data_IF_454158457163
#
_entry.id   IF_454158457163
#
_cell.length_a   1.000
_cell.length_b   1.000
_cell.length_c   1.000
_cell.angle_alpha   90.00
_cell.angle_beta   90.00
_cell.angle_gamma   90.00
#
_symmetry.space_group_name_H-M   'P 1'
#
loop_
_entity.id
_entity.type
_entity.pdbx_description
1 polymer ?
#
# COMPACT_ATOMS: atom_id res chain seq x y z
N UNK A 1 46.41 3.83 -1.86
CA UNK A 1 45.15 2.81 -2.59
C UNK A 1 43.27 3.47 -2.10
N UNK A 2 42.35 3.43 -3.45
CA UNK A 2 41.99 4.39 -2.82
C UNK A 2 40.55 4.15 -1.39
N UNK A 3 40.65 2.52 -1.88
CA UNK A 3 39.82 2.07 -0.61
C UNK A 3 40.21 2.52 0.90
N UNK A 4 41.80 2.81 1.21
CA UNK A 4 41.99 3.42 2.31
C UNK A 4 42.00 4.53 2.34
N UNK A 5 42.00 5.50 1.19
CA UNK A 5 41.91 6.77 1.53
C UNK A 5 40.40 7.15 2.20
N UNK A 6 39.55 6.33 1.55
CA UNK A 6 37.85 6.11 1.77
C UNK A 6 37.50 6.36 3.40
N UNK A 7 38.12 5.19 3.68
CA UNK A 7 38.21 4.36 5.38
C UNK A 7 38.90 5.34 6.36
N UNK A 8 39.81 5.91 5.94
CA UNK A 8 40.38 7.13 6.84
C UNK A 8 39.40 8.27 7.03
N UNK A 9 38.55 8.97 5.54
CA UNK A 9 38.13 9.85 5.31
C UNK A 9 36.74 9.72 6.21
N UNK A 10 35.92 8.32 6.26
CA UNK A 10 34.97 8.01 7.21
C UNK A 10 35.22 7.93 8.59
N UNK A 11 36.44 7.32 9.25
CA UNK A 11 37.20 7.36 10.43
C UNK A 11 37.14 8.43 10.96
N UNK A 12 37.83 9.87 10.11
CA UNK A 12 38.05 11.21 10.68
C UNK A 12 36.51 11.61 10.73
N UNK A 13 35.38 11.28 9.97
CA UNK A 13 34.51 12.65 9.57
C UNK A 13 33.02 11.85 10.52
N UNK A 14 33.56 10.16 10.96
CA UNK A 14 32.30 9.63 11.88
C UNK A 14 31.39 9.28 11.38
N UNK A 15 31.59 8.65 9.86
CA UNK A 15 30.42 8.30 8.95
C UNK A 15 31.31 6.97 8.51
N UNK A 16 30.16 6.07 8.36
CA UNK A 16 30.15 4.74 7.28
C UNK A 16 30.99 4.95 5.99
N UNK A 17 31.38 3.79 5.59
CA UNK A 17 32.52 4.02 4.19
C UNK A 17 31.68 4.53 3.05
N UNK A 18 30.62 3.40 3.37
CA UNK A 18 29.65 3.77 1.98
C UNK A 18 29.01 5.66 1.99
N UNK A 19 29.03 6.25 2.84
CA UNK A 19 28.18 7.50 3.13
C UNK A 19 29.88 8.71 2.24
N UNK A 20 31.04 8.21 2.48
CA UNK A 20 31.92 8.46 1.69
C UNK A 20 31.79 8.48 0.03
N UNK A 21 31.73 7.40 0.10
CA UNK A 21 31.59 6.80 -1.53
C UNK A 21 30.00 7.48 -2.27
N UNK A 22 29.13 7.68 -1.60
CA UNK A 22 27.85 8.20 -2.41
C UNK A 22 28.39 10.12 -1.96
N UNK A 23 29.33 10.06 -1.29
CA UNK A 23 29.35 12.15 -1.11
C UNK A 23 30.51 11.66 -2.49
N UNK A 24 31.73 11.43 -2.33
CA UNK A 24 32.17 11.36 -3.03
C UNK A 24 31.89 11.39 -4.72
N UNK A 25 31.09 10.91 -4.66
CA UNK A 25 30.33 10.35 -5.96
C UNK A 25 29.49 11.94 -6.41
N UNK A 26 28.92 12.12 -5.36
CA UNK A 26 28.59 13.44 -5.63
C UNK A 26 29.15 14.86 -5.77
N UNK A 27 30.27 14.96 -5.04
CA UNK A 27 31.45 16.13 -5.14
C UNK A 27 32.11 15.75 -6.44
N UNK A 28 32.16 15.09 -6.78
CA UNK A 28 33.41 14.72 -7.68
C UNK A 28 32.75 15.10 -9.64
N UNK A 29 31.57 15.60 -9.54
CA UNK A 29 31.23 16.34 -10.61
C UNK A 29 30.41 17.38 -10.16
N UNK A 30 30.06 18.03 -11.52
CA UNK A 30 29.08 19.67 -11.43
C UNK A 30 27.58 19.13 -11.87
N UNK A 31 26.49 19.40 -11.30
CA UNK A 31 25.58 18.84 -11.65
C UNK A 31 25.29 19.40 -12.95
N UNK A 32 24.77 18.05 -14.09
CA UNK A 32 24.49 18.90 -15.66
C UNK A 32 23.04 19.13 -15.67
N UNK A 33 22.83 19.70 -16.92
CA UNK A 33 21.52 20.42 -16.97
C UNK A 33 21.02 19.69 -17.30
N UNK A 34 19.75 19.26 -16.59
CA UNK A 34 18.63 18.48 -17.81
C UNK A 34 18.52 18.66 -19.49
N UNK A 35 18.80 19.81 -19.41
CA UNK A 35 18.12 20.57 -21.00
C UNK A 35 19.32 20.46 -21.38
N UNK A 36 20.84 19.98 -21.27
CA UNK A 36 21.47 19.85 -22.53
C UNK A 36 21.25 18.81 -23.05
N UNK A 37 21.23 19.12 -24.53
CA UNK A 37 21.43 18.30 -25.47
C UNK A 37 22.11 16.93 -25.71
N UNK A 38 21.67 16.32 -25.51
CA UNK A 38 22.69 14.65 -25.91
C UNK A 38 23.83 14.69 -27.22
N UNK A 39 23.13 14.91 -28.31
CA UNK A 39 24.05 15.05 -29.65
C UNK A 39 24.22 16.87 -29.45
N UNK A 40 24.71 16.74 -30.83
CA UNK A 40 25.71 18.12 -31.33
C UNK A 40 24.98 18.72 -32.58
N UNK A 41 23.59 17.70 -33.15
CA UNK A 41 22.70 18.09 -34.10
C UNK A 41 21.42 18.50 -33.92
N UNK A 42 20.76 19.07 -34.69
CA UNK A 42 19.75 20.18 -34.12
C UNK A 42 18.44 19.27 -33.23
N UNK A 43 18.90 17.97 -33.62
CA UNK A 43 17.37 16.69 -33.27
C UNK A 43 17.97 16.13 -32.18
N UNK A 44 18.68 16.80 -31.76
CA UNK A 44 19.22 16.35 -30.16
C UNK A 44 18.41 16.30 -29.13
N UNK A 45 18.22 14.84 -28.56
CA UNK A 45 17.13 15.23 -27.59
C UNK A 45 17.64 15.56 -25.92
N UNK A 46 17.07 16.23 -25.19
CA UNK A 46 17.52 16.60 -24.07
C UNK A 46 17.53 15.80 -22.78
N UNK A 47 18.42 15.90 -21.97
CA UNK A 47 18.86 14.92 -20.93
C UNK A 47 17.58 14.36 -20.23
N UNK A 48 16.32 15.27 -20.16
CA UNK A 48 15.09 15.16 -19.15
C UNK A 48 14.20 14.25 -19.75
N UNK A 49 14.42 14.35 -21.23
CA UNK A 49 13.38 13.27 -21.93
C UNK A 49 13.64 11.97 -22.28
N UNK A 50 14.95 11.64 -21.51
CA UNK A 50 15.73 10.33 -21.00
C UNK A 50 15.59 9.76 -19.64
N UNK A 51 14.52 10.50 -18.80
CA UNK A 51 14.35 10.12 -17.37
C UNK A 51 13.14 9.56 -17.48
N UNK A 52 13.37 8.09 -16.84
CA UNK A 52 12.19 7.20 -16.98
C UNK A 52 11.05 7.92 -14.93
N UNK A 53 9.97 7.90 -15.70
CA UNK A 53 9.25 8.14 -14.60
C UNK A 53 8.75 7.18 -13.65
N UNK A 54 9.10 6.54 -12.32
CA UNK A 54 9.11 5.87 -11.53
C UNK A 54 7.24 5.96 -10.58
N UNK A 55 6.73 6.98 -11.55
CA UNK A 55 4.87 6.79 -11.07
C UNK A 55 4.03 5.97 -11.54
N UNK A 56 3.04 5.85 -10.95
CA UNK A 56 2.15 4.65 -11.11
C UNK A 56 1.51 5.47 -12.85
N UNK A 57 1.78 4.47 -13.74
CA UNK A 57 1.33 4.14 -14.88
C UNK A 57 0.09 4.88 -14.95
N UNK A 58 -0.49 5.45 -16.05
CA UNK A 58 -2.26 5.91 -15.97
C UNK A 58 -2.83 4.50 -16.34
N UNK A 59 -2.49 3.45 -16.87
CA UNK A 59 -3.65 2.22 -17.38
C UNK A 59 -3.19 1.53 -15.58
N UNK A 60 -2.07 1.46 -15.20
CA UNK A 60 -2.46 0.71 -13.63
C UNK A 60 -3.31 1.59 -12.68
N UNK A 61 -3.33 2.74 -13.21
CA UNK A 61 -4.24 4.11 -11.72
C UNK A 61 -5.93 2.96 -12.38
N UNK A 62 -5.92 2.99 -13.98
CA UNK A 62 -7.18 2.94 -13.94
C UNK A 62 -7.63 1.76 -13.43
N UNK A 63 -7.01 0.54 -13.70
CA UNK A 63 -6.82 -1.01 -13.21
C UNK A 63 -7.13 -0.66 -11.69
N UNK A 64 -6.28 0.03 -10.95
CA UNK A 64 -6.77 -0.30 -9.51
C UNK A 64 -7.36 0.64 -9.37
N UNK A 65 -8.36 1.76 -10.16
CA UNK A 65 -9.74 2.37 -9.52
C UNK A 65 -10.70 1.79 -9.96
N UNK A 66 -10.87 0.53 -10.98
CA UNK A 66 -11.65 -0.18 -11.29
C UNK A 66 -11.65 -1.65 -10.00
N UNK A 67 -10.58 -1.93 -10.11
CA UNK A 67 -10.65 -2.88 -9.20
C UNK A 67 -11.10 -2.53 -7.65
N UNK A 68 -10.71 -1.55 -7.12
CA UNK A 68 -11.63 -0.86 -5.90
C UNK A 68 -12.60 -0.94 -5.86
N UNK A 69 -13.37 -0.29 -7.11
CA UNK A 69 -15.14 -0.03 -7.19
C UNK A 69 -15.79 -1.22 -7.42
N UNK A 70 -15.03 -2.20 -8.16
CA UNK A 70 -15.50 -3.75 -7.85
C UNK A 70 -15.30 -4.47 -6.29
N UNK A 71 -14.18 -4.43 -5.84
CA UNK A 71 -14.40 -4.79 -4.55
C UNK A 71 -15.51 -4.28 -3.78
N UNK A 72 -15.80 -2.91 -3.42
CA UNK A 72 -16.52 -2.19 -3.02
C UNK A 72 -18.19 -2.94 -2.94
N UNK A 73 -18.73 -3.19 -4.56
CA UNK A 73 -19.68 -3.68 -4.82
C UNK A 73 -19.93 -4.77 -4.63
N UNK A 74 -18.56 -5.79 -4.65
CA UNK A 74 -18.57 -6.96 -3.75
C UNK A 74 -18.71 -7.22 -2.42
N UNK A 75 -17.78 -6.51 -1.67
CA UNK A 75 -18.17 -5.99 0.02
C UNK A 75 -19.51 -5.92 0.49
N UNK A 76 -20.22 -4.49 -0.48
CA UNK A 76 -21.43 -4.42 -0.16
C UNK A 76 -22.39 -5.40 -0.24
N UNK A 77 -22.74 -6.01 -1.28
CA UNK A 77 -23.39 -7.42 -1.47
C UNK A 77 -23.13 -8.20 -0.49
N UNK A 78 -22.28 -8.51 -0.39
CA UNK A 78 -21.80 -9.28 1.05
C UNK A 78 -22.47 -9.06 2.57
N UNK A 79 -22.33 -7.69 2.15
CA UNK A 79 -23.23 -7.45 4.29
C UNK A 79 -24.53 -7.26 3.97
N UNK A 80 -25.05 -7.08 2.57
CA UNK A 80 -26.41 -7.19 2.48
C UNK A 80 -27.32 -8.60 3.08
N UNK A 81 -26.43 -9.56 2.23
CA UNK A 81 -26.41 -11.29 2.82
C UNK A 81 -25.99 -11.63 4.80
N UNK A 82 -25.75 -10.31 5.58
CA UNK A 82 -26.12 -10.42 6.69
C UNK A 82 -27.28 -10.00 7.54
N UNK A 83 -27.53 -11.01 8.33
CA UNK A 83 -28.84 -10.22 8.93
C UNK A 83 -28.55 -9.00 10.22
N UNK A 84 -29.78 -8.22 9.86
CA UNK A 84 -29.18 -7.06 10.77
C UNK A 84 -28.10 -7.00 11.94
N UNK A 85 -27.95 -8.02 12.99
CA UNK A 85 -27.11 -8.06 14.34
C UNK A 85 -25.91 -8.74 13.24
N UNK A 86 -25.78 -9.50 12.49
CA UNK A 86 -24.30 -9.72 12.13
C UNK A 86 -24.14 -8.53 11.44
N UNK A 87 -24.68 -7.61 10.88
CA UNK A 87 -24.13 -6.22 9.79
C UNK A 87 -24.16 -5.23 11.04
N UNK A 88 -24.85 -5.24 12.37
CA UNK A 88 -24.29 -4.45 13.08
C UNK A 88 -23.00 -4.42 13.53
N UNK A 89 -22.82 -5.45 14.03
CA UNK A 89 -22.05 -6.21 14.96
C UNK A 89 -20.86 -5.76 14.20
N UNK A 90 -20.45 -6.46 12.60
CA UNK A 90 -19.85 -5.86 11.72
C UNK A 90 -19.11 -4.41 11.74
N UNK A 91 -20.22 -3.59 11.14
CA UNK A 91 -20.29 -2.26 11.13
C UNK A 91 -19.39 -1.65 12.38
N UNK A 92 -19.66 -2.01 13.52
CA UNK A 92 -19.33 -1.24 14.56
C UNK A 92 -18.27 -1.81 14.68
N UNK A 93 -17.20 -3.10 14.51
CA UNK A 93 -16.05 -3.65 14.81
C UNK A 93 -14.57 -3.51 13.78
N UNK A 94 -15.29 -3.13 12.81
CA UNK A 94 -14.57 -3.37 11.26
C UNK A 94 -14.90 -2.33 10.48
N UNK A 95 -15.98 -1.32 10.66
CA UNK A 95 -15.87 -0.20 9.21
C UNK A 95 -15.93 0.84 9.94
N UNK A 96 -15.65 1.48 11.22
CA UNK A 96 -15.33 2.43 12.18
C UNK A 96 -13.86 2.72 12.22
N UNK A 97 -13.09 3.50 12.20
CA UNK A 97 -11.72 3.93 12.38
C UNK A 97 -11.72 3.46 14.01
N UNK A 98 -12.39 3.94 15.01
CA UNK A 98 -12.14 3.20 16.41
C UNK A 98 -13.35 1.90 16.31
N UNK A 99 -12.62 0.72 16.08
CA UNK A 99 -13.74 -0.10 16.40
C UNK A 99 -13.93 -0.61 18.15
N UNK A 100 -15.27 -0.78 17.87
CA UNK A 100 -16.06 -1.59 19.52
C UNK A 100 -15.51 -2.83 19.44
N UNK A 101 -15.00 -2.94 21.53
CA UNK A 101 -14.89 -4.22 22.21
C UNK A 101 -16.36 -5.10 22.31
N UNK A 102 -15.86 -6.66 21.99
CA UNK A 102 -17.26 -7.41 22.15
C UNK A 102 -17.80 -7.42 23.43
N UNK A 103 -17.14 -6.87 24.42
CA UNK A 103 -17.76 -6.26 25.71
C UNK A 103 -19.24 -5.38 25.48
N UNK A 104 -18.48 -4.05 25.18
CA UNK A 104 -19.49 -3.01 25.14
C UNK A 104 -20.40 -3.43 23.73
N UNK A 105 -20.09 -4.19 23.08
CA UNK A 105 -21.54 -4.72 22.07
C UNK A 105 -22.30 -5.61 22.72
N UNK A 106 -21.81 -6.57 23.44
CA UNK A 106 -22.08 -7.31 24.63
C UNK A 106 -23.24 -6.80 25.15
N UNK A 107 -22.87 -5.95 25.94
CA UNK A 107 -23.71 -5.28 26.85
C UNK A 107 -24.58 -4.27 26.10
N UNK A 108 -24.22 -3.76 25.19
CA UNK A 108 -25.73 -2.60 24.52
C UNK A 108 -26.55 -3.99 23.98
N UNK A 109 -26.27 -5.21 23.42
CA UNK A 109 -26.97 -5.95 22.38
C UNK A 109 -27.83 -6.80 23.39
N UNK A 110 -27.47 -6.93 25.01
CA UNK A 110 -28.01 -8.04 26.07
C UNK A 110 -27.28 -8.52 25.30
N UNK A 111 -26.07 -9.70 25.29
CA UNK A 111 -25.49 -10.37 24.61
C UNK A 111 -24.10 -10.59 25.60
N UNK A 112 -24.26 -12.04 25.70
CA UNK A 112 -22.74 -12.15 26.30
C UNK A 112 -21.32 -12.23 25.26
N UNK A 113 -20.74 -11.44 25.86
CA UNK A 113 -19.11 -11.45 25.10
C UNK A 113 -18.64 -12.88 24.16
N UNK A 114 -19.29 -13.73 24.03
CA UNK A 114 -19.41 -14.98 23.70
C UNK A 114 -19.98 -15.44 22.17
N UNK A 115 -21.41 -14.75 22.50
CA UNK A 115 -22.14 -14.75 21.39
C UNK A 115 -22.01 -13.53 20.74
N UNK A 116 -21.50 -12.32 20.89
CA UNK A 116 -21.56 -11.65 19.90
C UNK A 116 -20.10 -12.42 18.93
N UNK A 117 -19.08 -12.86 19.98
CA UNK A 117 -17.81 -13.29 18.94
C UNK A 117 -18.27 -14.90 17.87
N UNK A 118 -19.33 -15.29 17.99
CA UNK A 118 -20.32 -16.33 17.15
C UNK A 118 -20.64 -15.49 16.08
N UNK A 119 -21.93 -14.48 16.60
CA UNK A 119 -22.05 -14.34 15.43
C UNK A 119 -20.98 -12.90 14.84
N UNK A 120 -20.12 -12.81 14.91
CA UNK A 120 -18.84 -12.03 14.48
C UNK A 120 -18.37 -13.12 13.49
N UNK A 121 -17.74 -14.05 13.90
CA UNK A 121 -17.63 -15.03 13.02
C UNK A 121 -18.77 -15.60 11.78
N UNK A 122 -19.96 -16.19 12.52
CA UNK A 122 -20.74 -16.42 11.64
C UNK A 122 -20.69 -15.54 10.55
N UNK A 123 -21.03 -14.23 10.85
CA UNK A 123 -20.83 -13.30 9.75
C UNK A 123 -19.87 -13.10 9.10
N UNK A 124 -18.38 -13.25 9.19
CA UNK A 124 -17.19 -13.46 8.29
C UNK A 124 -17.45 -14.86 7.82
N UNK A 125 -17.86 -15.78 7.64
CA UNK A 125 -17.90 -16.88 7.28
C UNK A 125 -19.36 -16.31 6.21
N UNK A 126 -20.01 -15.74 6.51
CA UNK A 126 -21.34 -15.60 5.66
C UNK A 126 -20.73 -14.62 4.49
N UNK A 127 -19.73 -13.72 4.27
CA UNK A 127 -19.06 -12.61 3.57
C UNK A 127 -18.15 -13.22 2.91
N UNK A 128 -17.07 -14.21 3.36
CA UNK A 128 -16.40 -15.07 2.37
C UNK A 128 -16.62 -16.20 1.69
N UNK A 129 -17.85 -16.72 2.22
CA UNK A 129 -18.74 -17.52 0.73
C UNK A 129 -19.43 -16.70 -0.39
N UNK A 130 -20.30 -15.42 0.23
CA UNK A 130 -20.56 -14.49 -1.07
C UNK A 130 -19.59 -14.36 -1.72
N UNK A 131 -17.92 -13.61 -1.19
CA UNK A 131 -17.16 -13.15 -1.59
C UNK A 131 -16.17 -14.41 -2.61
N UNK A 132 -16.09 -15.82 -2.08
CA UNK A 132 -16.03 -16.91 -3.25
C UNK A 132 -16.82 -17.22 -4.06
N UNK A 133 -17.72 -16.58 -3.79
CA UNK A 133 -19.08 -17.18 -5.46
C UNK A 133 -18.65 -15.70 -6.50
N UNK A 134 -17.85 -14.87 -6.06
CA UNK A 134 -18.06 -13.58 -7.14
C UNK A 134 -16.59 -13.12 -7.94
N UNK A 135 -15.34 -14.13 -7.71
CA UNK A 135 -14.34 -13.98 -8.19
C UNK A 135 -13.06 -14.93 -7.78
N UNK A 136 -12.40 -15.92 -8.38
CA UNK A 136 -11.47 -16.18 -8.01
C UNK A 136 -9.99 -15.01 -7.40
N UNK A 137 -10.15 -13.79 -8.07
CA UNK A 137 -9.48 -13.26 -7.26
C UNK A 137 -9.20 -12.19 -6.38
N UNK A 138 -10.77 -12.37 -5.95
CA UNK A 138 -10.72 -12.35 -4.25
C UNK A 138 -10.06 -12.88 -3.60
N UNK A 139 -9.88 -13.70 -3.80
CA UNK A 139 -8.60 -14.77 -3.00
C UNK A 139 -7.36 -14.36 -2.32
N UNK A 140 -7.27 -13.79 -4.20
CA UNK A 140 -5.35 -13.44 -4.32
C UNK A 140 -5.19 -12.30 -3.65
N UNK A 141 -6.22 -11.19 -3.40
CA UNK A 141 -6.54 -9.87 -2.81
C UNK A 141 -6.72 -9.53 -0.99
N UNK A 142 -7.16 -10.99 -0.98
CA UNK A 142 -7.33 -11.18 0.73
C UNK A 142 -6.38 -12.00 1.57
N UNK A 143 -5.63 -12.82 1.05
CA UNK A 143 -4.64 -13.71 1.37
C UNK A 143 -3.56 -12.76 1.18
#
# INVERSE_FOLDING_TARGET
DQHQLRQMVAAEVGVPVHDVEMMEGRLSGSDYSLNATQSADEDGREWIDALEDDGVQAAEAVEGAHDTDRLRDWLINALQGLNARERYIVAERKLKDEGRTLESLGEELGLSKERVRQLEAAAFAKMRRSLEGQSREVRHFLL
#
